data_IF_413221854989
#
_entry.id   IF_413221854989
#
_cell.length_a   1.000
_cell.length_b   1.000
_cell.length_c   1.000
_cell.angle_alpha   90.00
_cell.angle_beta   90.00
_cell.angle_gamma   90.00
#
_symmetry.space_group_name_H-M   'P 1'
#
loop_
_entity.id
_entity.type
_entity.pdbx_description
1 polymer ?
#
# COMPACT_ATOMS: atom_id res chain seq x y z
N UNK A 1 36.88 -8.06 -17.63
CA UNK A 1 36.80 -6.76 -16.99
C UNK A 1 35.11 -6.95 -16.01
N UNK A 2 35.32 -7.62 -15.59
CA UNK A 2 34.58 -7.26 -14.38
C UNK A 2 33.86 -5.68 -13.58
N UNK A 3 32.72 -5.26 -14.24
CA UNK A 3 32.14 -4.35 -13.86
C UNK A 3 31.85 -4.55 -11.97
N UNK A 4 32.98 -4.05 -11.44
CA UNK A 4 32.39 -3.65 -10.29
C UNK A 4 31.70 -2.92 -9.70
N UNK A 5 30.36 -3.56 -9.13
CA UNK A 5 28.82 -2.45 -8.66
C UNK A 5 29.65 -1.16 -7.80
N UNK A 6 29.15 -0.20 -7.89
CA UNK A 6 29.69 0.71 -6.86
C UNK A 6 29.45 0.21 -5.49
N UNK A 7 29.63 0.59 -4.25
CA UNK A 7 29.22 0.10 -2.94
C UNK A 7 28.10 0.47 -2.41
N UNK A 8 27.13 -0.14 -2.14
CA UNK A 8 25.55 0.35 -1.71
C UNK A 8 26.20 1.20 -0.60
N UNK A 9 25.25 2.02 0.27
CA UNK A 9 25.47 3.23 1.27
C UNK A 9 25.30 2.37 2.20
N UNK A 10 25.75 2.34 3.42
CA UNK A 10 25.93 2.21 4.98
C UNK A 10 24.49 1.92 5.69
N UNK A 11 23.64 2.43 4.81
CA UNK A 11 22.22 2.92 5.39
C UNK A 11 21.23 1.70 4.29
N UNK A 12 21.72 1.27 3.17
CA UNK A 12 21.36 0.51 1.91
C UNK A 12 21.62 -0.76 2.68
N UNK A 13 22.93 -1.32 2.56
CA UNK A 13 22.85 -2.10 3.51
C UNK A 13 22.42 -2.80 5.18
N UNK A 14 22.59 -2.17 5.96
CA UNK A 14 21.21 -1.81 6.99
C UNK A 14 20.11 -1.81 6.81
N UNK A 15 19.26 -1.20 5.61
CA UNK A 15 18.18 -2.01 5.47
C UNK A 15 17.71 -3.27 4.53
N UNK A 16 19.20 -3.12 4.05
CA UNK A 16 19.01 -4.83 3.33
C UNK A 16 18.99 -5.65 4.24
N UNK A 17 19.46 -5.65 5.33
CA UNK A 17 20.05 -6.76 6.39
C UNK A 17 18.60 -6.76 7.55
N UNK A 18 18.06 -5.39 7.58
CA UNK A 18 16.53 -5.90 8.14
C UNK A 18 15.51 -5.92 7.35
N UNK A 19 15.61 -6.48 6.37
CA UNK A 19 14.32 -6.59 5.15
C UNK A 19 13.64 -5.78 4.61
N UNK A 20 14.34 -4.19 5.02
CA UNK A 20 13.65 -3.58 4.12
C UNK A 20 13.64 -3.19 2.68
N UNK A 21 13.51 -3.36 2.24
CA UNK A 21 13.13 -2.77 0.94
C UNK A 21 13.35 -2.00 -0.07
N UNK A 22 13.85 -1.39 -0.87
CA UNK A 22 13.41 -0.30 -1.72
C UNK A 22 12.09 0.12 -2.24
N UNK A 23 11.89 1.11 -1.80
CA UNK A 23 10.50 2.04 -2.08
C UNK A 23 10.61 3.90 -2.28
N UNK A 24 11.10 3.66 -3.94
CA UNK A 24 11.53 5.55 -4.10
C UNK A 24 10.16 6.01 -4.16
N UNK A 25 9.13 5.61 -3.44
CA UNK A 25 7.64 6.36 -3.91
C UNK A 25 7.69 7.84 -2.80
N UNK A 26 7.26 8.71 -2.80
CA UNK A 26 7.21 9.62 -1.62
C UNK A 26 6.29 10.00 -1.75
N UNK A 27 4.88 9.53 -2.11
CA UNK A 27 3.17 10.17 -1.30
C UNK A 27 2.74 8.94 -1.62
N UNK A 28 2.26 7.83 -0.83
CA UNK A 28 1.41 6.82 -1.05
C UNK A 28 0.08 6.87 -0.20
N UNK A 29 -0.75 6.94 -1.13
CA UNK A 29 -2.35 6.68 -0.77
C UNK A 29 -2.48 5.19 0.14
N UNK A 30 -2.65 4.89 1.32
CA UNK A 30 -2.96 3.69 2.23
C UNK A 30 -4.50 3.70 2.41
N UNK A 31 -5.28 2.75 1.93
CA UNK A 31 -6.71 2.47 2.18
C UNK A 31 -6.68 1.18 3.21
N UNK A 32 -7.02 1.24 4.56
CA UNK A 32 -7.27 0.72 5.51
C UNK A 32 -8.48 0.01 5.57
N UNK A 33 -9.10 -1.14 5.55
CA UNK A 33 -10.48 -1.89 5.52
C UNK A 33 -10.79 -2.50 6.98
N UNK A 34 -12.02 -2.58 7.24
CA UNK A 34 -12.33 -3.77 8.16
C UNK A 34 -12.16 -5.26 8.13
N UNK A 35 -10.76 -4.93 8.49
CA UNK A 35 -9.94 -6.75 8.91
C UNK A 35 -9.76 -6.39 10.59
N UNK A 36 -9.28 -7.74 11.20
CA UNK A 36 -9.04 -7.83 12.26
C UNK A 36 -7.14 -7.20 12.11
N UNK A 37 -6.83 -7.49 10.75
CA UNK A 37 -5.45 -7.20 10.44
C UNK A 37 -5.09 -5.97 11.12
N UNK A 38 -6.10 -4.93 10.43
CA UNK A 38 -6.47 -3.43 10.58
C UNK A 38 -5.74 -3.13 12.35
N UNK A 39 -5.44 -3.85 13.09
CA UNK A 39 -5.34 -3.73 14.44
C UNK A 39 -3.78 -3.43 14.67
N UNK A 40 -3.21 -4.39 13.42
CA UNK A 40 -1.70 -3.97 13.41
C UNK A 40 -1.14 -2.71 12.77
N UNK A 41 -2.25 -1.64 12.51
CA UNK A 41 -1.55 -0.85 11.79
C UNK A 41 -0.92 -0.02 12.17
N UNK A 42 -0.91 0.46 13.34
CA UNK A 42 -0.05 1.07 14.61
C UNK A 42 1.50 0.67 14.50
N UNK A 43 1.31 -0.70 14.70
CA UNK A 43 3.05 -1.14 14.21
C UNK A 43 3.52 -0.77 12.87
N UNK A 44 2.91 -1.16 12.11
CA UNK A 44 3.23 -0.85 10.53
C UNK A 44 3.53 0.64 10.23
N UNK A 45 2.59 1.53 10.72
CA UNK A 45 3.16 2.82 10.80
C UNK A 45 4.60 3.48 11.30
N UNK A 46 4.33 2.96 12.68
CA UNK A 46 5.83 3.02 13.50
C UNK A 46 6.73 2.47 12.28
N UNK A 47 6.76 1.67 11.75
CA UNK A 47 7.61 0.90 10.89
C UNK A 47 8.36 1.93 9.76
N UNK A 48 6.82 2.17 9.46
CA UNK A 48 7.03 3.18 7.87
C UNK A 48 7.75 4.29 7.83
N UNK A 49 7.61 5.06 9.37
CA UNK A 49 8.17 6.33 9.35
C UNK A 49 9.57 5.65 9.97
N UNK A 50 9.85 5.01 10.52
CA UNK A 50 11.12 4.64 10.80
C UNK A 50 11.96 4.50 9.78
N UNK A 51 11.65 3.61 9.09
CA UNK A 51 12.55 2.97 7.41
C UNK A 51 11.99 4.02 6.32
N UNK A 52 11.60 4.88 6.47
CA UNK A 52 10.99 5.65 5.06
C UNK A 52 10.87 7.22 5.93
N UNK A 53 11.10 8.11 6.32
CA UNK A 53 10.78 9.12 6.89
C UNK A 53 10.54 10.13 6.26
N UNK A 54 10.29 10.09 4.75
CA UNK A 54 10.35 11.10 3.52
C UNK A 54 9.09 10.46 3.14
N UNK A 55 8.81 9.17 3.09
CA UNK A 55 7.75 9.18 2.56
C UNK A 55 5.85 9.73 3.24
N UNK A 56 5.54 10.60 2.81
CA UNK A 56 4.22 10.98 2.63
C UNK A 56 3.20 9.67 2.61
N UNK A 57 2.08 9.76 3.66
CA UNK A 57 1.01 8.79 3.73
C UNK A 57 -0.32 9.68 4.19
N UNK A 58 -1.05 9.63 3.00
CA UNK A 58 -2.56 9.47 3.27
C UNK A 58 -2.97 8.09 3.25
N UNK A 59 -3.53 8.38 4.75
CA UNK A 59 -4.00 6.86 5.54
C UNK A 59 -5.69 7.18 5.51
N UNK A 60 -6.21 6.52 4.71
CA UNK A 60 -8.02 6.25 4.27
C UNK A 60 -8.36 5.72 5.11
N UNK A 61 -9.01 5.54 6.43
CA UNK A 61 -9.81 4.96 7.08
C UNK A 61 -11.11 4.50 6.57
N UNK A 62 -11.94 3.13 6.29
CA UNK A 62 -13.13 2.53 5.85
C UNK A 62 -13.64 3.31 7.06
N UNK A 63 -15.13 3.42 6.99
CA UNK A 63 -16.60 3.42 8.61
C UNK A 63 -16.08 1.79 9.03
N UNK A 64 -15.57 0.47 8.30
CA UNK A 64 -15.60 -0.48 9.33
C UNK A 64 -14.08 -0.73 9.72
N UNK A 65 -13.37 -0.21 9.27
CA UNK A 65 -11.94 -0.27 9.89
C UNK A 65 -11.57 0.50 11.07
N UNK A 66 -12.20 1.52 11.44
CA UNK A 66 -12.35 2.37 12.64
C UNK A 66 -13.04 1.87 13.67
N UNK A 67 -13.70 -0.01 13.40
CA UNK A 67 -14.15 -0.92 14.47
C UNK A 67 -12.53 -1.62 15.27
N UNK A 68 -11.71 -1.45 14.77
CA UNK A 68 -10.53 -2.26 14.85
C UNK A 68 -9.44 -1.48 15.06
N UNK A 69 -9.36 0.19 14.70
CA UNK A 69 -8.34 0.85 15.19
C UNK A 69 -8.92 2.68 15.46
N UNK A 70 -8.18 3.48 15.78
CA UNK A 70 -8.59 4.80 16.43
C UNK A 70 -8.06 5.43 15.42
N UNK A 71 -8.46 6.67 14.56
CA UNK A 71 -7.60 7.35 13.98
C UNK A 71 -6.31 7.92 14.90
N UNK A 72 -6.95 8.33 16.03
CA UNK A 72 -5.90 8.83 17.18
C UNK A 72 -4.40 7.82 17.48
N UNK A 73 -4.95 6.63 17.22
CA UNK A 73 -4.34 5.63 17.45
C UNK A 73 -2.55 5.34 16.46
N UNK A 74 -3.09 5.70 15.49
CA UNK A 74 -2.71 6.32 13.98
C UNK A 74 -1.52 7.63 13.96
N UNK A 75 -2.45 8.71 14.53
CA UNK A 75 -1.66 10.33 14.56
C UNK A 75 -0.40 10.18 15.07
N UNK A 76 0.56 10.34 14.80
CA UNK A 76 2.21 10.67 15.12
C UNK A 76 2.69 9.01 14.74
N UNK A 77 2.16 8.05 14.24
CA UNK A 77 2.99 6.82 13.81
C UNK A 77 3.53 7.09 12.67
N UNK A 78 2.41 7.72 11.35
CA UNK A 78 2.79 7.72 9.96
C UNK A 78 3.39 9.70 9.80
N UNK A 79 4.07 9.20 9.06
CA UNK A 79 4.43 11.09 8.40
C UNK A 79 3.23 11.15 7.22
N UNK A 80 2.46 12.50 7.50
CA UNK A 80 0.97 12.98 6.78
C UNK A 80 -0.12 12.52 7.44
N UNK A 81 -0.89 12.05 6.96
CA UNK A 81 -2.99 12.08 7.34
C UNK A 81 -3.48 11.33 7.85
N UNK A 82 -4.36 11.04 8.68
CA UNK A 82 -5.55 9.89 8.57
C UNK A 82 -6.94 10.53 8.48
N UNK A 83 -7.19 10.42 6.99
CA UNK A 83 -8.53 10.71 6.90
C UNK A 83 -9.81 9.95 7.03
N UNK A 84 -10.95 9.86 7.11
CA UNK A 84 -12.35 8.93 6.75
C UNK A 84 -12.27 9.44 5.40
N UNK A 85 -12.51 7.41 5.34
CA UNK A 85 -13.26 6.88 3.53
C UNK A 85 -14.61 7.59 3.61
N UNK A 86 -14.94 8.31 3.51
CA UNK A 86 -16.16 8.90 3.69
C UNK A 86 -16.19 10.24 3.02
N UNK A 87 -17.94 10.53 2.77
CA UNK A 87 -17.72 11.60 1.32
C UNK A 87 -17.98 12.48 2.69
N UNK A 88 -17.17 13.74 2.71
CA UNK A 88 -17.55 15.00 3.52
C UNK A 88 -18.77 15.73 2.98
N UNK A 89 -19.64 16.33 4.51
CA UNK A 89 -20.49 16.84 3.88
C UNK A 89 -20.56 18.40 3.79
N UNK A 90 -19.76 19.01 4.02
CA UNK A 90 -19.44 20.29 4.12
C UNK A 90 -17.95 20.74 3.43
N UNK A 91 -17.47 19.85 2.67
CA UNK A 91 -16.03 20.07 2.09
C UNK A 91 -16.14 20.20 0.72
N UNK A 92 -16.16 21.41 0.17
CA UNK A 92 -15.94 22.00 -1.20
C UNK A 92 -15.20 21.51 -2.07
N UNK A 93 -13.85 20.48 -1.28
CA UNK A 93 -12.89 19.85 -2.14
C UNK A 93 -13.42 18.23 -2.86
N UNK A 94 -12.98 18.27 -4.20
CA UNK A 94 -12.67 17.15 -4.79
C UNK A 94 -11.97 16.29 -4.59
N UNK A 95 -12.06 15.54 -2.88
CA UNK A 95 -11.53 14.68 -1.79
C UNK A 95 -10.51 13.60 -2.82
N UNK A 96 -11.65 12.94 -4.05
CA UNK A 96 -11.26 11.84 -4.81
C UNK A 96 -10.58 12.30 -5.86
N UNK A 97 -10.44 13.26 -6.54
CA UNK A 97 -9.36 13.89 -7.28
C UNK A 97 -8.24 14.12 -6.75
N UNK A 98 -8.63 15.31 -5.64
CA UNK A 98 -7.15 15.30 -4.73
C UNK A 98 -6.05 13.76 -4.74
N UNK A 99 -6.69 12.61 -4.05
CA UNK A 99 -6.16 11.63 -3.99
C UNK A 99 -5.64 10.43 -4.88
N UNK A 100 -6.65 10.98 -6.05
CA UNK A 100 -6.06 10.42 -7.39
C UNK A 100 -4.49 10.82 -8.00
N UNK A 101 -4.70 11.91 -8.03
CA UNK A 101 -3.42 13.13 -8.44
C UNK A 101 -2.37 13.03 -7.54
N UNK A 102 -2.86 13.43 -5.95
CA UNK A 102 -1.50 13.26 -5.03
C UNK A 102 -0.85 12.16 -4.83
N UNK A 103 -1.52 10.98 -5.04
CA UNK A 103 -0.70 9.81 -5.01
C UNK A 103 0.20 9.04 -5.95
N UNK A 104 1.23 9.36 -5.25
CA UNK A 104 2.17 8.10 -6.40
C UNK A 104 2.06 6.56 -6.41
N UNK A 105 1.28 6.06 -5.51
CA UNK A 105 0.94 4.60 -5.58
C UNK A 105 -0.21 4.72 -4.62
N UNK A 106 -0.88 3.76 -4.78
CA UNK A 106 -1.89 3.07 -3.72
C UNK A 106 -1.55 1.62 -3.39
N UNK A 107 -1.43 1.88 -1.56
CA UNK A 107 -1.82 0.54 -1.38
C UNK A 107 -3.27 0.26 -0.54
N UNK A 108 -3.71 -0.69 -0.86
CA UNK A 108 -5.01 -1.48 0.08
C UNK A 108 -4.53 -2.51 1.18
N UNK A 109 -4.47 -1.67 2.12
CA UNK A 109 -4.00 -2.72 3.40
C UNK A 109 -4.42 -2.98 4.79
N UNK A 110 -4.71 -3.40 5.56
CA UNK A 110 -5.41 -4.87 4.67
C UNK A 110 -6.83 -4.50 3.69
N UNK A 111 -7.00 -5.41 2.59
CA UNK A 111 -7.92 -5.38 1.97
C UNK A 111 -9.24 -6.46 2.48
N UNK A 112 -10.54 -6.03 2.65
CA UNK A 112 -11.43 -6.89 2.58
C UNK A 112 -11.97 -7.86 1.56
N UNK A 113 -12.31 -8.27 1.54
CA UNK A 113 -13.69 -8.92 0.39
C UNK A 113 -14.10 -8.17 -0.50
N UNK A 114 -14.89 -7.27 0.72
CA UNK A 114 -15.99 -6.30 0.35
C UNK A 114 -15.83 -5.25 -0.50
N UNK A 115 -13.99 -4.50 0.09
CA UNK A 115 -13.12 -3.53 -0.88
C UNK A 115 -12.51 -4.22 -2.07
N UNK A 116 -12.52 -5.71 -2.53
CA UNK A 116 -11.72 -6.14 -2.87
C UNK A 116 -13.05 -6.22 -4.22
N UNK A 117 -14.10 -6.94 -4.04
CA UNK A 117 -15.28 -7.09 -4.57
C UNK A 117 -15.67 -5.32 -5.28
N UNK A 118 -15.96 -4.11 -4.86
CA UNK A 118 -16.34 -3.12 -4.67
C UNK A 118 -15.37 -2.22 -6.06
N UNK A 119 -13.67 -3.03 -5.65
CA UNK A 119 -12.67 -2.36 -6.81
C UNK A 119 -13.14 -3.22 -8.50
N UNK A 120 -13.04 -4.34 -7.89
CA UNK A 120 -12.91 -5.36 -8.91
C UNK A 120 -14.27 -4.90 -9.81
N UNK A 121 -15.32 -4.64 -9.54
CA UNK A 121 -16.77 -4.38 -10.07
C UNK A 121 -16.73 -3.04 -10.55
N UNK A 122 -15.86 -2.19 -10.28
CA UNK A 122 -15.74 -0.72 -11.25
C UNK A 122 -16.81 0.36 -9.67
N UNK A 123 -17.18 -0.35 -8.87
CA UNK A 123 -18.20 0.99 -7.70
C UNK A 123 -17.06 1.40 -7.32
N UNK A 124 -17.83 2.79 -6.78
CA UNK A 124 -17.16 4.29 -6.47
C UNK A 124 -17.41 4.73 -5.57
N UNK A 125 -18.11 4.24 -4.56
CA UNK A 125 -19.37 4.47 -3.32
C UNK A 125 -18.38 5.34 -1.78
N UNK A 126 -16.96 5.58 -2.34
CA UNK A 126 -16.39 6.06 -1.29
C UNK A 126 -15.02 7.06 -2.43
N UNK A 127 -14.26 8.37 -1.34
CA UNK A 127 -13.55 8.95 -2.33
C UNK A 127 -12.45 7.93 -2.41
N UNK A 128 -11.95 7.37 -1.53
CA UNK A 128 -10.61 6.47 -2.02
C UNK A 128 -10.89 5.24 -2.96
N UNK A 129 -12.18 4.64 -2.76
CA UNK A 129 -12.49 3.82 -4.18
C UNK A 129 -12.43 4.44 -5.26
N UNK A 130 -13.34 5.56 -5.36
CA UNK A 130 -13.63 6.49 -6.39
C UNK A 130 -11.65 6.50 -7.40
N UNK A 131 -10.83 7.24 -6.51
CA UNK A 131 -9.77 7.74 -6.28
C UNK A 131 -8.79 6.39 -6.85
N UNK A 132 -9.01 5.16 -6.52
CA UNK A 132 -8.42 3.93 -6.92
C UNK A 132 -9.45 3.71 -8.24
N UNK A 133 -10.40 4.18 -8.53
CA UNK A 133 -10.78 3.72 -10.45
C UNK A 133 -10.00 4.75 -11.42
N UNK A 134 -9.49 5.88 -10.61
CA UNK A 134 -9.57 7.13 -11.95
C UNK A 134 -7.86 7.07 -11.60
N UNK A 135 -6.79 7.13 -11.05
CA UNK A 135 -5.80 6.96 -10.71
C UNK A 135 -5.20 6.34 -11.54
N UNK A 136 -3.91 6.76 -12.40
CA UNK A 136 -3.11 6.10 -13.60
C UNK A 136 -1.79 5.09 -12.21
N UNK A 137 -1.97 5.73 -11.35
CA UNK A 137 -0.67 4.90 -10.12
C UNK A 137 -0.55 3.67 -9.82
N UNK A 138 0.50 2.72 -9.68
CA UNK A 138 0.33 1.56 -9.16
C UNK A 138 -0.23 1.15 -8.24
N UNK A 139 -1.23 0.13 -7.92
CA UNK A 139 -2.54 0.14 -7.02
C UNK A 139 -1.85 -1.40 -6.56
N UNK A 140 -1.41 -1.95 -5.49
CA UNK A 140 -1.44 -3.10 -4.66
C UNK A 140 -2.39 -3.02 -3.77
N UNK A 141 -3.03 -4.20 -4.08
CA UNK A 141 -4.15 -4.61 -3.17
C UNK A 141 -3.73 -5.94 -2.09
N UNK A 142 -3.81 -5.59 -0.80
CA UNK A 142 -3.47 -7.21 0.37
C UNK A 142 -4.42 -7.76 0.70
N UNK A 143 -5.44 -8.94 0.09
CA UNK A 143 -6.39 -9.24 0.99
C UNK A 143 -6.39 -9.70 2.04
N UNK A 144 -7.25 -9.66 3.29
CA UNK A 144 -7.30 -10.31 4.62
C UNK A 144 -8.58 -10.81 4.55
N UNK A 145 -8.67 -11.94 4.80
CA UNK A 145 -10.51 -12.83 4.43
C UNK A 145 -10.41 -14.00 5.36
N UNK A 146 -12.00 -14.02 5.77
CA UNK A 146 -11.87 -15.08 6.41
C UNK A 146 -11.95 -16.50 6.27
N UNK A 147 -12.29 -17.82 6.61
CA UNK A 147 -12.21 -19.01 6.24
C UNK A 147 -13.42 -18.98 5.57
N UNK A 148 -13.01 -19.97 4.70
CA UNK A 148 -13.49 -20.15 3.13
C UNK A 148 -13.14 -18.82 2.06
N UNK A 149 -13.29 -17.50 2.30
CA UNK A 149 -12.92 -16.70 1.79
C UNK A 149 -11.65 -16.47 0.57
N UNK A 150 -10.57 -17.31 -0.10
CA UNK A 150 -9.93 -17.50 -0.80
C UNK A 150 -10.98 -18.80 -1.93
N UNK A 151 -11.30 -19.60 -1.52
CA UNK A 151 -12.08 -20.68 -2.13
C UNK A 151 -13.55 -19.72 -2.72
N UNK A 152 -13.81 -19.04 -2.24
CA UNK A 152 -14.99 -18.41 -2.47
C UNK A 152 -14.56 -17.85 -4.36
N UNK A 153 -16.07 -18.72 -5.05
CA UNK A 153 -16.15 -18.04 -6.43
C UNK A 153 -15.97 -16.54 -6.77
N UNK A 154 -16.79 -15.74 -5.68
CA UNK A 154 -16.62 -14.46 -5.73
C UNK A 154 -15.24 -13.90 -5.85
N UNK A 155 -14.58 -14.39 -4.95
CA UNK A 155 -13.03 -13.61 -4.40
C UNK A 155 -12.53 -14.25 -5.99
N UNK A 156 -12.58 -15.37 -6.34
CA UNK A 156 -11.09 -16.00 -7.68
C UNK A 156 -12.25 -15.27 -8.58
N UNK A 157 -13.14 -15.04 -9.25
CA UNK A 157 -13.55 -13.62 -10.05
C UNK A 157 -13.27 -12.01 -10.19
N UNK A 158 -13.17 -11.69 -8.64
CA UNK A 158 -12.63 -10.34 -8.78
C UNK A 158 -11.45 -10.28 -8.94
N UNK A 159 -10.60 -11.24 -7.69
CA UNK A 159 -9.11 -11.45 -8.48
C UNK A 159 -8.59 -11.46 -9.62
N UNK A 160 -9.07 -11.91 -10.54
CA UNK A 160 -9.17 -12.34 -12.16
C UNK A 160 -9.23 -11.03 -12.82
N UNK A 161 -10.47 -10.07 -12.24
CA UNK A 161 -11.08 -8.99 -12.58
C UNK A 161 -9.85 -7.69 -12.60
N UNK A 162 -9.40 -7.74 -11.54
CA UNK A 162 -7.93 -7.20 -10.88
C UNK A 162 -6.86 -7.39 -11.30
N UNK A 163 -6.66 -8.53 -11.36
CA UNK A 163 -5.07 -8.94 -12.29
C UNK A 163 -5.47 -8.42 -13.76
N UNK A 164 -6.62 -8.72 -14.97
CA UNK A 164 -6.52 -7.53 -15.80
C UNK A 164 -6.24 -6.10 -16.06
N UNK A 165 -6.20 -5.66 -15.03
CA UNK A 165 -5.82 -4.32 -14.97
C UNK A 165 -4.23 -3.87 -14.97
N UNK A 166 -3.74 -3.10 -15.73
CA UNK A 166 -2.55 -3.19 -16.17
C UNK A 166 -1.56 -2.59 -15.46
N UNK A 167 -2.19 -1.77 -13.95
CA UNK A 167 -1.47 -1.14 -13.17
C UNK A 167 -2.32 -1.83 -11.33
N UNK A 168 -2.72 -2.56 -11.66
CA UNK A 168 -3.05 -3.07 -10.39
C UNK A 168 -2.37 -4.69 -10.04
N UNK A 169 -1.99 -5.20 -9.00
CA UNK A 169 -1.74 -6.07 -8.60
C UNK A 169 -2.34 -6.72 -6.69
N UNK A 170 -3.13 -7.82 -7.27
CA UNK A 170 -3.49 -8.56 -6.05
C UNK A 170 -2.39 -9.73 -5.05
N UNK A 171 -2.35 -9.12 -4.07
CA UNK A 171 -1.04 -10.09 -3.23
C UNK A 171 -2.08 -11.07 -3.15
N UNK A 172 -1.18 -12.78 -2.96
CA UNK A 172 -1.47 -14.11 -2.48
C UNK A 172 -1.50 -13.27 -1.12
N UNK A 173 -3.06 -13.66 -0.29
CA UNK A 173 -3.07 -13.52 1.03
C UNK A 173 -2.00 -14.86 1.57
N UNK A 174 -1.67 -14.67 2.92
CA UNK A 174 -1.26 -16.05 3.81
C UNK A 174 -1.81 -16.84 4.62
N UNK A 175 -1.60 -18.08 4.70
CA UNK A 175 -2.44 -18.88 5.51
C UNK A 175 -2.36 -18.61 7.40
N UNK A 176 -3.49 -18.02 7.94
CA UNK A 176 -3.49 -17.78 9.21
C UNK A 176 -4.42 -18.08 10.05
N UNK A 177 -4.36 -18.04 11.46
CA UNK A 177 -5.51 -18.81 12.35
C UNK A 177 -6.31 -17.81 12.93
N UNK A 178 -7.90 -18.10 12.56
CA UNK A 178 -8.63 -17.34 13.17
C UNK A 178 -8.41 -16.96 14.44
N UNK A 179 -8.50 -15.57 14.64
CA UNK A 179 -8.40 -15.03 15.92
C UNK A 179 -9.45 -14.93 17.08
N UNK A 180 -10.44 -15.49 16.53
CA UNK A 180 -11.79 -16.37 17.73
C UNK A 180 -12.10 -17.77 17.70
N UNK A 181 -11.49 -18.58 16.88
CA UNK A 181 -11.94 -19.80 16.86
C UNK A 181 -10.69 -20.76 17.20
N UNK A 182 -9.40 -20.05 16.75
CA UNK A 182 -8.20 -20.86 17.31
C UNK A 182 -8.14 -21.65 15.87
N UNK A 183 -8.99 -21.88 14.92
CA UNK A 183 -8.87 -22.82 14.31
C UNK A 183 -7.87 -22.34 13.15
N UNK A 184 -7.44 -23.31 12.09
CA UNK A 184 -6.88 -23.07 10.78
C UNK A 184 -7.76 -22.56 9.79
N UNK A 185 -7.32 -21.54 8.49
CA UNK A 185 -8.18 -21.28 7.34
C UNK A 185 -8.53 -19.86 7.37
N UNK A 186 -7.97 -19.36 8.02
CA UNK A 186 -8.04 -17.75 7.99
C UNK A 186 -7.28 -17.61 7.05
N UNK A 187 -6.93 -15.54 6.34
CA UNK A 187 -6.02 -15.53 5.45
C UNK A 187 -5.78 -13.77 6.14
N UNK A 188 -4.56 -14.12 6.34
CA UNK A 188 -3.89 -12.33 6.86
C UNK A 188 -3.35 -12.19 5.41
N UNK A 189 -3.75 -10.39 5.57
CA UNK A 189 -2.77 -9.99 3.95
C UNK A 189 -1.22 -10.64 4.35
N UNK A 190 -0.38 -10.54 2.52
CA UNK A 190 0.75 -10.55 2.54
C UNK A 190 1.68 -9.43 3.51
N UNK A 191 2.72 -9.61 3.89
CA UNK A 191 3.48 -8.93 4.83
C UNK A 191 3.69 -7.28 3.94
N UNK A 192 3.62 -6.75 4.99
CA UNK A 192 3.63 -4.62 4.59
C UNK A 192 4.98 -4.76 3.46
N UNK A 193 6.43 -5.06 3.36
CA UNK A 193 7.30 -5.08 2.79
C UNK A 193 7.28 -5.76 1.76
N UNK A 194 6.69 -6.82 1.50
CA UNK A 194 6.45 -7.23 0.12
C UNK A 194 5.41 -6.41 -0.72
N UNK A 195 4.62 -6.30 -0.16
CA UNK A 195 3.71 -5.34 -0.97
C UNK A 195 4.24 -3.89 -1.05
N UNK A 196 5.14 -3.21 -0.69
CA UNK A 196 6.01 -2.38 -1.04
C UNK A 196 6.80 -2.71 -2.32
N UNK A 197 7.34 -3.83 -2.35
CA UNK A 197 8.68 -4.44 -3.19
C UNK A 197 7.36 -4.91 -4.16
N UNK A 198 5.74 -5.11 -4.56
CA UNK A 198 5.04 -5.25 -5.32
C UNK A 198 4.74 -3.67 -6.31
N UNK A 199 4.58 -3.02 -5.35
CA UNK A 199 4.34 -1.56 -6.27
C UNK A 199 5.79 -0.99 -6.63
N UNK A 200 6.48 -1.48 -6.04
CA UNK A 200 7.76 -0.83 -6.52
C UNK A 200 8.04 -1.43 -8.16
N UNK A 201 8.07 -2.59 -8.00
CA UNK A 201 7.96 -3.41 -9.51
C UNK A 201 6.70 -2.89 -10.49
N UNK A 202 5.61 -2.56 -9.82
CA UNK A 202 4.49 -1.87 -10.64
C UNK A 202 4.84 -0.41 -11.10
N UNK A 203 5.62 0.07 -10.42
CA UNK A 203 6.02 1.58 -10.73
C UNK A 203 7.52 1.59 -11.92
N UNK A 204 8.28 0.58 -11.61
CA UNK A 204 9.59 0.41 -12.70
C UNK A 204 9.05 0.22 -13.87
N UNK A 205 8.65 -1.11 -13.63
CA UNK A 205 7.36 -1.29 -14.83
C UNK A 205 7.03 -0.39 -16.02
N UNK A 206 6.69 0.59 -15.29
CA UNK A 206 5.55 1.97 -15.91
C UNK A 206 6.51 3.21 -16.78
N UNK A 207 7.72 3.12 -15.76
CA UNK A 207 8.60 3.97 -15.90
C UNK A 207 9.96 3.38 -15.64
N UNK A 208 10.63 2.97 -16.67
CA UNK A 208 12.07 1.69 -16.58
C UNK A 208 12.82 3.37 -16.21
N UNK A 209 13.22 4.83 -16.79
CA UNK A 209 13.86 5.77 -16.52
C UNK A 209 14.00 5.95 -15.36
N UNK A 210 13.24 6.09 -14.10
CA UNK A 210 13.35 6.30 -12.97
C UNK A 210 14.52 5.95 -12.00
N UNK A 211 15.40 4.67 -12.27
CA UNK A 211 16.47 4.89 -11.75
C UNK A 211 18.04 4.96 -12.27
N UNK A 212 18.02 5.63 -13.43
CA UNK A 212 19.33 6.14 -13.59
C UNK A 212 19.35 7.48 -13.32
N UNK A 213 18.13 8.20 -13.27
CA UNK A 213 18.42 9.50 -12.54
C UNK A 213 19.05 9.79 -11.31
N UNK A 214 18.59 8.96 -10.42
CA UNK A 214 18.99 9.27 -8.74
C UNK A 214 20.17 8.54 -8.89
N UNK A 215 20.92 7.74 -9.51
CA UNK A 215 22.62 7.49 -9.39
C UNK A 215 23.23 8.43 -10.32
N UNK A 216 22.85 9.17 -11.33
CA UNK A 216 23.94 10.25 -11.99
C UNK A 216 23.58 11.63 -11.08
N UNK A 217 22.91 12.01 -9.79
CA UNK A 217 22.51 12.70 -9.40
C UNK A 217 23.68 12.97 -8.17
N UNK A 218 24.13 11.78 -7.82
CA UNK A 218 24.97 11.42 -6.73
C UNK A 218 26.90 11.83 -7.08
N UNK A 219 27.04 11.83 -8.63
CA UNK A 219 28.33 11.91 -9.37
C UNK A 219 28.41 13.74 -9.62
N UNK A 220 27.86 14.56 -9.01
CA UNK A 220 28.53 15.64 -10.01
C UNK A 220 28.83 17.06 -8.90
N UNK A 221 28.73 16.35 -7.44
CA UNK A 221 29.32 17.25 -6.89
C UNK A 221 30.75 17.39 -5.85
N UNK A 222 31.66 17.17 -6.48
CA UNK A 222 33.13 16.70 -5.94
C UNK A 222 34.19 16.95 -7.18
N UNK A 223 33.62 17.85 -8.23
CA UNK A 223 34.48 18.15 -8.99
C UNK A 223 34.63 19.63 -9.18
N UNK A 224 34.69 20.23 -7.99
CA UNK A 224 35.02 22.16 -7.57
C UNK A 224 35.42 22.24 -6.11
N UNK A 225 36.63 21.97 -5.45
CA UNK A 225 36.82 22.86 -4.77
C UNK A 225 38.50 22.42 -3.98
#
# INVERSE_FOLDING_TARGET
MSETEPPRSEAGERAALLGVPEFGVSRLLLVATGSVSTADLPFWGTWLRTCYPDLEIMLALTRSARRFVTPTALHGRINGEVIPDTWPEDDPRALHVELAEWAEAVLVYPATLHFTARLALGLADSPALLAAQCTKAPIVVAPALPPGGVDSPAYLAHRSALAARPNVVVMPPRPGISVTTGRPGAWAPALLPHCLEALERLRDARDPGSREETDVSGAASEASA
#
